data_IF_660419442972
#
_entry.id   IF_660419442972
#
_cell.length_a   1.000
_cell.length_b   1.000
_cell.length_c   1.000
_cell.angle_alpha   90.00
_cell.angle_beta   90.00
_cell.angle_gamma   90.00
#
_symmetry.space_group_name_H-M   'P 1'
#
loop_
_entity.id
_entity.type
_entity.pdbx_description
1 polymer ?
#
# COMPACT_ATOMS: atom_id res chain seq x y z
N UNK A 1 5.38 -27.06 14.51
CA UNK A 1 4.13 -26.94 14.92
C UNK A 1 3.33 -26.26 14.96
N UNK A 2 3.46 -24.88 14.03
CA UNK A 2 2.69 -23.58 14.05
C UNK A 2 2.53 -23.21 13.04
N UNK A 3 2.75 -23.48 11.69
CA UNK A 3 1.95 -23.24 10.36
C UNK A 3 1.37 -23.71 9.82
N UNK A 4 0.66 -24.36 10.31
CA UNK A 4 -0.92 -24.55 9.94
C UNK A 4 -2.13 -23.71 10.06
N UNK A 5 -1.87 -23.37 11.15
CA UNK A 5 -2.72 -22.45 11.69
C UNK A 5 -3.32 -21.08 11.05
N UNK A 6 -1.23 -20.23 10.90
CA UNK A 6 -1.41 -19.14 10.25
C UNK A 6 -1.75 -19.49 8.70
N UNK A 7 -1.02 -20.44 8.41
CA UNK A 7 -1.95 -20.64 6.69
C UNK A 7 -3.30 -20.92 6.57
N UNK A 8 -4.02 -21.71 7.52
CA UNK A 8 -5.34 -21.56 7.53
C UNK A 8 -5.65 -19.80 7.68
N UNK A 9 -5.66 -18.84 8.05
CA UNK A 9 -6.07 -18.17 9.19
C UNK A 9 -5.66 -16.67 7.72
N UNK A 10 -4.46 -17.03 6.93
CA UNK A 10 -3.88 -16.08 6.00
C UNK A 10 -5.12 -16.74 4.82
N UNK A 11 -5.32 -17.97 4.66
CA UNK A 11 -6.42 -18.40 3.45
C UNK A 11 -7.00 -17.91 3.93
N UNK A 12 -8.09 -17.88 5.13
CA UNK A 12 -9.58 -17.29 5.44
C UNK A 12 -9.57 -16.00 5.49
N UNK A 13 -8.54 -15.11 5.44
CA UNK A 13 -8.34 -13.32 5.40
C UNK A 13 -8.22 -13.23 3.78
N UNK A 14 -7.87 -14.21 3.35
CA UNK A 14 -7.59 -14.21 1.72
C UNK A 14 -8.62 -14.51 0.82
N UNK A 15 -9.96 -14.68 1.35
CA UNK A 15 -11.64 -15.41 0.95
C UNK A 15 -11.75 -14.24 0.28
N UNK A 16 -11.66 -13.17 0.53
CA UNK A 16 -12.47 -11.64 0.80
C UNK A 16 -11.75 -10.73 0.96
N UNK A 17 -10.10 -10.60 -0.38
CA UNK A 17 -8.96 -10.24 -0.43
C UNK A 17 -9.44 -8.45 -0.78
N UNK A 18 -10.52 -8.19 -1.31
CA UNK A 18 -10.98 -6.94 -1.92
C UNK A 18 -11.20 -6.01 -0.45
N UNK A 19 -12.62 -6.65 0.32
CA UNK A 19 -12.77 -6.00 1.46
C UNK A 19 -11.52 -5.93 2.82
N UNK A 20 -10.80 -7.01 2.73
CA UNK A 20 -9.41 -7.04 3.48
C UNK A 20 -8.49 -5.74 2.80
N UNK A 21 -8.23 -5.50 1.96
CA UNK A 21 -7.37 -5.27 1.22
C UNK A 21 -8.05 -3.34 1.79
N UNK A 22 -8.86 -3.25 1.58
CA UNK A 22 -9.92 -2.08 1.81
C UNK A 22 -9.67 -1.69 2.65
N UNK A 23 -9.97 -2.56 3.89
CA UNK A 23 -9.63 -2.45 5.92
C UNK A 23 -8.33 -1.96 6.00
N UNK A 24 -7.22 -3.06 5.47
CA UNK A 24 -5.77 -2.95 5.79
C UNK A 24 -5.31 -1.28 5.18
N UNK A 25 -5.27 -0.72 4.41
CA UNK A 25 -5.14 1.11 3.92
C UNK A 25 -6.04 2.06 4.63
N UNK A 26 -7.29 1.56 5.47
CA UNK A 26 -7.78 2.52 6.66
C UNK A 26 -6.16 2.67 7.50
N UNK A 27 -6.99 3.69 8.28
CA UNK A 27 -6.39 4.26 9.62
C UNK A 27 -6.25 3.44 10.74
N UNK A 28 -5.54 3.24 11.32
CA UNK A 28 -4.89 2.44 12.62
C UNK A 28 -4.46 0.90 12.07
N UNK A 29 -4.54 0.71 10.56
CA UNK A 29 -4.31 -0.39 10.35
C UNK A 29 -2.91 0.15 9.52
N UNK A 30 -2.59 -0.63 8.22
CA UNK A 30 -1.38 -0.05 7.54
C UNK A 30 -1.05 1.64 7.43
N UNK A 31 -2.25 2.39 7.58
CA UNK A 31 -1.82 3.91 8.08
C UNK A 31 -2.01 3.87 9.51
N UNK A 32 -1.24 4.87 9.87
CA UNK A 32 -1.06 5.07 11.34
C UNK A 32 -1.67 6.49 11.51
N UNK A 33 -2.38 5.96 12.86
CA UNK A 33 -3.30 7.17 13.66
C UNK A 33 -2.18 8.18 13.98
N UNK A 34 -2.48 9.60 13.90
CA UNK A 34 -1.15 10.24 15.00
C UNK A 34 -0.61 9.78 16.49
N UNK A 35 -1.59 9.23 16.91
CA UNK A 35 -1.11 8.73 18.32
C UNK A 35 -0.87 7.19 18.04
N UNK A 36 -0.88 6.39 17.10
CA UNK A 36 0.17 5.35 16.87
C UNK A 36 1.28 5.59 16.46
N UNK A 37 1.56 6.84 15.57
CA UNK A 37 2.69 6.92 14.98
C UNK A 37 4.15 7.62 16.22
N UNK A 38 2.84 8.42 17.30
CA UNK A 38 3.70 9.17 18.37
C UNK A 38 3.90 8.09 19.84
N UNK A 39 3.36 6.84 19.72
CA UNK A 39 3.98 6.14 20.57
C UNK A 39 4.94 4.94 19.75
N UNK A 40 4.89 5.06 18.26
CA UNK A 40 6.05 4.21 17.56
C UNK A 40 7.47 5.01 17.31
N UNK A 41 7.45 6.56 18.26
CA UNK A 41 8.48 7.75 17.79
C UNK A 41 8.59 8.08 16.35
N UNK A 42 7.66 8.09 15.33
CA UNK A 42 8.01 8.27 14.22
C UNK A 42 7.45 9.34 13.84
N UNK A 43 7.91 10.33 13.37
CA UNK A 43 7.48 11.75 12.32
C UNK A 43 7.27 11.37 11.27
N UNK A 44 5.94 11.97 10.60
CA UNK A 44 6.00 12.09 9.30
C UNK A 44 5.72 13.27 9.05
N UNK A 45 6.69 13.39 7.81
CA UNK A 45 6.37 14.77 6.78
C UNK A 45 6.22 14.25 5.33
N UNK A 46 6.43 15.51 4.47
CA UNK A 46 7.21 15.30 3.24
C UNK A 46 8.01 14.83 2.52
N UNK A 47 8.15 13.70 1.75
CA UNK A 47 9.51 13.12 1.77
C UNK A 47 9.40 12.17 2.45
N UNK A 48 8.47 11.63 3.21
CA UNK A 48 8.66 10.57 4.58
C UNK A 48 8.98 9.10 3.47
N UNK A 49 10.28 8.60 4.17
CA UNK A 49 10.00 7.24 3.95
C UNK A 49 10.05 6.16 4.72
N UNK A 50 9.07 4.62 4.77
CA UNK A 50 9.02 4.32 5.33
C UNK A 50 10.02 3.25 6.54
N UNK A 51 10.24 3.51 7.44
CA UNK A 51 11.27 3.14 8.67
C UNK A 51 11.15 0.91 8.33
N UNK A 52 12.66 0.83 7.87
CA UNK A 52 12.70 -0.66 7.90
C UNK A 52 12.15 -1.54 9.16
N UNK A 53 11.88 -0.85 10.83
CA UNK A 53 10.80 -1.32 11.79
C UNK A 53 9.95 -2.03 11.00
N UNK A 54 9.12 -1.12 10.47
CA UNK A 54 7.76 -0.95 10.26
C UNK A 54 7.30 -1.32 8.77
N UNK A 55 8.29 -1.58 7.95
CA UNK A 55 8.30 -2.49 6.64
C UNK A 55 8.12 -4.35 7.71
N UNK A 56 9.28 -4.52 8.00
CA UNK A 56 9.86 -5.52 9.11
C UNK A 56 8.15 -6.12 9.59
N UNK A 57 7.60 -5.48 10.14
CA UNK A 57 6.42 -5.38 11.30
C UNK A 57 5.22 -5.77 10.46
N UNK A 58 5.11 -5.32 9.33
CA UNK A 58 4.35 -5.87 8.32
C UNK A 58 4.13 -6.83 6.98
N UNK A 59 5.82 -7.41 6.73
CA UNK A 59 6.36 -8.50 5.68
C UNK A 59 5.85 -9.28 6.03
N UNK A 60 5.28 -10.09 6.77
CA UNK A 60 3.86 -11.18 6.52
C UNK A 60 2.97 -11.09 5.93
N UNK A 61 2.16 -9.68 6.28
CA UNK A 61 0.96 -9.21 5.36
C UNK A 61 1.39 -8.95 4.18
N UNK A 62 2.41 -8.37 3.83
CA UNK A 62 2.93 -8.31 2.12
C UNK A 62 3.07 -9.60 2.06
N UNK A 63 3.78 -10.63 2.15
CA UNK A 63 3.93 -12.24 1.78
C UNK A 63 2.38 -12.35 1.07
N UNK A 64 1.48 -12.51 1.95
CA UNK A 64 0.29 -12.95 1.39
C UNK A 64 -0.21 -12.26 0.32
N UNK A 65 0.08 -10.82 0.31
CA UNK A 65 -0.53 -9.71 -1.07
C UNK A 65 -0.10 -10.38 -2.01
N UNK A 66 1.21 -10.24 -2.09
CA UNK A 66 2.44 -10.81 -3.16
C UNK A 66 1.98 -12.50 -3.65
N UNK A 67 1.85 -13.42 -2.66
CA UNK A 67 1.11 -14.92 -2.71
C UNK A 67 -0.28 -15.05 -3.50
N UNK A 68 -0.85 -14.03 -3.07
CA UNK A 68 -2.32 -13.90 -3.80
C UNK A 68 -2.39 -13.05 -4.89
N UNK A 69 -1.56 -12.74 -5.25
CA UNK A 69 -1.44 -11.94 -6.89
C UNK A 69 -2.53 -10.76 -6.62
N UNK A 70 -2.79 -9.75 -5.73
CA UNK A 70 -3.59 -8.84 -5.45
C UNK A 70 -2.98 -7.56 -5.06
N UNK A 71 -1.70 -7.20 -5.37
CA UNK A 71 -1.11 -5.99 -5.63
C UNK A 71 -1.34 -4.74 -5.96
N UNK A 72 -2.40 -5.06 -7.10
CA UNK A 72 -2.68 -4.33 -8.41
C UNK A 72 -3.52 -3.69 -7.74
N UNK A 73 -4.52 -4.61 -6.80
CA UNK A 73 -5.64 -4.03 -5.99
C UNK A 73 -4.88 -3.51 -4.91
N UNK A 74 -4.38 -3.87 -4.31
CA UNK A 74 -3.65 -2.93 -2.74
C UNK A 74 -3.35 -1.51 -3.51
N UNK A 75 -2.37 -1.58 -4.44
CA UNK A 75 -2.48 -0.35 -5.12
C UNK A 75 -3.66 0.60 -5.76
N UNK A 76 -4.69 0.15 -6.08
CA UNK A 76 -5.95 0.91 -6.43
C UNK A 76 -6.22 1.33 -4.90
N UNK A 77 -6.28 0.55 -4.01
CA UNK A 77 -6.63 1.23 -2.67
C UNK A 77 -6.54 2.22 -1.98
N UNK A 78 -4.79 2.20 -2.32
CA UNK A 78 -4.26 3.34 -1.35
C UNK A 78 -4.32 4.54 -2.78
N UNK A 79 -4.00 4.82 -3.74
CA UNK A 79 -4.18 5.39 -4.68
C UNK A 79 -5.93 5.72 -4.45
N UNK A 80 -6.94 5.59 -4.62
CA UNK A 80 -8.19 5.97 -3.97
C UNK A 80 -8.58 5.96 -3.30
N UNK A 81 -7.48 5.65 -1.59
CA UNK A 81 -7.74 6.65 -0.29
C UNK A 81 -6.88 7.90 -0.97
N UNK A 82 -5.98 7.95 -1.39
CA UNK A 82 -5.17 9.16 -1.77
C UNK A 82 -5.68 9.89 -2.04
N UNK A 83 -6.66 9.79 -3.21
CA UNK A 83 -8.08 10.76 -3.95
C UNK A 83 -8.62 11.33 -3.36
N UNK A 84 -9.60 10.34 -2.42
CA UNK A 84 -10.50 10.96 -1.14
C UNK A 84 -9.77 12.23 -0.53
N UNK A 85 -11.47 13.64 -0.91
CA UNK A 85 -10.95 14.59 0.24
C UNK A 85 -11.20 14.55 1.39
N UNK A 86 -10.27 15.47 1.85
CA UNK A 86 -10.11 15.44 3.08
C UNK A 86 -9.15 14.40 4.35
N UNK A 87 -8.04 14.03 3.42
CA UNK A 87 -6.74 13.45 3.91
C UNK A 87 -5.91 14.36 4.83
N UNK A 88 -5.65 14.47 6.19
CA UNK A 88 -4.89 14.79 6.99
C UNK A 88 -3.42 14.83 6.15
N UNK A 89 -2.72 15.78 5.69
CA UNK A 89 -1.26 15.56 5.69
C UNK A 89 -0.23 14.51 6.24
N UNK A 90 -0.57 14.46 7.40
CA UNK A 90 0.25 13.02 7.93
C UNK A 90 -0.37 11.48 6.68
N UNK A 91 -1.43 11.35 6.59
CA UNK A 91 -2.23 10.39 6.42
C UNK A 91 -1.63 10.24 4.60
N UNK A 92 -1.68 11.69 4.14
CA UNK A 92 -0.88 11.62 2.43
C UNK A 92 0.44 11.13 2.56
N UNK A 93 1.37 11.65 2.98
CA UNK A 93 2.26 11.31 3.47
C UNK A 93 2.65 9.92 3.23
N UNK A 94 2.00 9.24 4.32
CA UNK A 94 2.07 7.61 4.56
C UNK A 94 1.74 7.15 3.31
N UNK A 95 0.17 7.50 2.43
CA UNK A 95 -0.39 7.09 1.31
C UNK A 95 0.82 6.91 0.51
N UNK A 96 1.28 8.25 -0.46
CA UNK A 96 2.22 8.40 -0.43
C UNK A 96 3.40 7.93 -0.88
N UNK A 97 4.35 7.48 0.17
CA UNK A 97 5.28 6.43 0.72
C UNK A 97 5.14 5.12 0.66
N UNK A 98 3.83 4.39 1.03
CA UNK A 98 3.29 3.44 0.82
C UNK A 98 3.44 2.79 -0.45
N UNK A 99 2.24 3.44 -0.85
CA UNK A 99 2.29 3.92 -3.08
C UNK A 99 3.58 3.57 -3.39
N UNK A 100 4.58 4.30 -3.24
CA UNK A 100 6.03 4.22 -4.12
C UNK A 100 6.83 2.99 -3.56
N UNK A 101 6.75 2.41 -2.23
CA UNK A 101 7.09 1.65 -1.62
C UNK A 101 6.76 0.25 -2.43
N UNK A 102 5.59 -0.41 -2.87
CA UNK A 102 4.79 -1.21 -3.65
C UNK A 102 5.02 -1.18 -5.32
N UNK A 103 5.03 0.27 -5.44
CA UNK A 103 4.93 0.21 -6.73
C UNK A 103 6.70 0.44 -7.30
N UNK A 104 7.24 0.37 -6.79
CA UNK A 104 9.05 0.08 -7.34
C UNK A 104 9.36 -1.18 -7.31
N UNK A 105 9.34 -2.14 -6.99
CA UNK A 105 9.36 -3.41 -7.59
C UNK A 105 8.85 -3.98 -8.57
N UNK A 106 7.25 -3.39 -9.01
CA UNK A 106 6.88 -3.43 -9.71
C UNK A 106 6.90 -2.99 -11.36
N UNK A 107 7.67 -2.03 -11.33
CA UNK A 107 8.22 -1.07 -12.06
C UNK A 107 9.89 -1.77 -12.58
N UNK A 108 10.68 -2.58 -11.68
CA UNK A 108 12.00 -2.33 -12.08
C UNK A 108 12.28 -3.48 -12.15
N UNK A 109 11.07 -4.78 -12.17
CA UNK A 109 11.24 -6.31 -12.37
C UNK A 109 11.12 -6.63 -13.68
N UNK A 110 11.58 -7.26 -14.44
CA UNK A 110 10.73 -7.90 -15.90
C UNK A 110 10.05 -8.39 -15.55
N UNK A 111 9.83 -9.27 -14.25
CA UNK A 111 8.76 -10.06 -13.86
C UNK A 111 7.03 -9.44 -14.23
N UNK A 112 6.34 -9.78 -15.18
CA UNK A 112 5.25 -9.80 -15.39
C UNK A 112 4.18 -9.54 -14.39
N UNK A 113 4.10 -8.94 -13.34
CA UNK A 113 3.05 -8.80 -12.16
C UNK A 113 2.07 -8.50 -12.12
N UNK A 114 2.05 -7.54 -13.21
CA UNK A 114 0.73 -6.57 -13.68
C UNK A 114 0.73 -7.35 -15.22
N UNK A 115 -0.67 -7.33 -15.12
CA UNK A 115 -1.23 -6.96 -16.66
C UNK A 115 -1.66 -5.68 -17.06
N UNK A 116 -1.23 -4.97 -18.44
CA UNK A 116 -1.60 -3.90 -19.14
C UNK A 116 -3.09 -3.21 -18.30
N UNK A 117 -3.91 -4.18 -18.49
CA UNK A 117 -5.07 -3.58 -18.15
C UNK A 117 -5.04 -3.21 -16.54
N UNK A 118 -4.39 -3.75 -15.41
CA UNK A 118 -4.18 -3.52 -14.28
C UNK A 118 -3.04 -2.04 -14.13
N UNK A 119 -2.14 -2.23 -14.80
CA UNK A 119 -1.44 -0.59 -15.27
C UNK A 119 -2.34 0.10 -15.87
N UNK A 120 -3.38 0.30 -16.57
CA UNK A 120 -3.70 0.79 -17.06
C UNK A 120 -4.94 1.65 -16.30
N UNK A 121 -5.33 0.42 -15.02
CA UNK A 121 -6.39 1.11 -14.31
C UNK A 121 -5.26 1.95 -12.92
N UNK A 122 -4.18 1.70 -12.52
CA UNK A 122 -3.37 2.24 -11.31
C UNK A 122 -3.23 3.79 -12.24
N UNK A 123 -2.22 3.70 -13.66
CA UNK A 123 -1.89 5.11 -14.06
C UNK A 123 -3.75 5.96 -13.81
N UNK A 124 -4.50 5.68 -14.43
CA UNK A 124 -5.76 6.88 -14.60
C UNK A 124 -5.95 6.90 -12.68
N UNK A 125 -5.55 5.96 -11.46
CA UNK A 125 -6.01 6.38 -10.45
C UNK A 125 -4.50 7.55 -9.80
N UNK A 126 -3.61 7.19 -10.28
CA UNK A 126 -2.50 8.27 -10.06
C UNK A 126 -2.62 9.25 -10.69
N UNK A 127 -3.46 9.40 -11.81
CA UNK A 127 -3.27 11.08 -12.84
C UNK A 127 -4.73 11.59 -11.55
N UNK A 128 -5.41 10.66 -11.35
CA UNK A 128 -6.61 11.55 -10.72
C UNK A 128 -6.11 11.77 -9.03
N UNK A 129 -5.46 11.34 -8.57
CA UNK A 129 -4.17 11.88 -7.56
C UNK A 129 -2.80 12.78 -7.87
N UNK A 130 -2.92 13.72 -9.04
CA UNK A 130 -2.01 14.62 -9.23
C UNK A 130 -1.50 15.50 -8.29
N UNK A 131 -2.18 15.73 -7.28
CA UNK A 131 -1.39 16.70 -6.77
C UNK A 131 -0.15 16.06 -5.61
N UNK A 132 0.27 15.08 -5.75
CA UNK A 132 1.06 14.11 -4.90
C UNK A 132 1.74 13.61 -5.52
N UNK A 133 2.23 13.05 -6.86
CA UNK A 133 2.83 12.54 -7.57
C UNK A 133 3.60 13.60 -8.47
N UNK A 134 4.86 13.29 -8.96
CA UNK A 134 5.54 14.31 -9.81
C UNK A 134 5.12 13.82 -11.13
N UNK A 135 4.95 14.86 -12.04
CA UNK A 135 4.22 14.34 -13.49
C UNK A 135 5.03 13.59 -14.38
N UNK A 136 6.37 13.56 -13.94
CA UNK A 136 7.47 12.81 -14.60
C UNK A 136 7.56 11.02 -14.33
N UNK A 137 6.55 10.85 -12.77
CA UNK A 137 6.26 9.48 -13.02
C UNK A 137 5.01 9.08 -13.62
N UNK A 138 4.09 9.99 -13.77
CA UNK A 138 3.43 9.47 -14.57
C UNK A 138 3.18 9.08 -16.18
N UNK A 139 4.08 9.79 -16.76
CA UNK A 139 4.29 9.94 -18.26
C UNK A 139 5.25 8.76 -18.88
N UNK A 140 5.86 8.42 -17.80
CA UNK A 140 6.79 7.28 -18.29
C UNK A 140 6.32 5.79 -18.79
#
# INVERSE_FOLDING_TARGET
>A
MGEQPVKELLRFVMQQPFDFLKMFVSDGFLIMTNEQLKRAEFTVSEGWSIPLSLQLYWKPVFIMIYEAKVVNELLINLLSRLSANENPLQTEYQLVAWTKFFLEPCVQTENDVMTPSDWSRILHKMVAATGHFEAATVEA
#
